data_IF_691786787383
#
_entry.id   IF_691786787383
#
_cell.length_a   1.000
_cell.length_b   1.000
_cell.length_c   1.000
_cell.angle_alpha   90.00
_cell.angle_beta   90.00
_cell.angle_gamma   90.00
#
_symmetry.space_group_name_H-M   'P 1'
#
loop_
_entity.id
_entity.type
_entity.pdbx_description
1 polymer ?
#
# COMPACT_ATOMS: atom_id res chain seq x y z
N UNK A 1 4.06 6.16 -2.58
CA UNK A 1 3.29 6.63 -3.90
C UNK A 1 2.96 6.34 -4.03
N UNK A 2 1.22 6.48 -4.25
CA UNK A 2 0.37 5.16 -4.93
C UNK A 2 -0.34 5.51 -6.32
N UNK A 3 0.10 5.34 -7.25
CA UNK A 3 -0.48 5.87 -8.47
C UNK A 3 -1.74 4.77 -9.04
N UNK A 4 -2.99 5.00 -9.72
CA UNK A 4 -3.79 3.82 -10.18
C UNK A 4 -4.16 4.60 -11.54
N UNK A 5 -4.12 3.78 -12.49
CA UNK A 5 -4.31 3.20 -13.70
C UNK A 5 -5.01 2.75 -14.47
N UNK A 6 -5.57 2.63 -15.34
CA UNK A 6 -6.80 1.08 -15.95
C UNK A 6 -6.31 0.53 -16.79
N UNK A 7 -5.70 -0.77 -16.58
CA UNK A 7 -4.84 -2.07 -17.44
C UNK A 7 -5.22 -1.45 -18.97
N UNK A 8 -4.25 -1.94 -19.39
CA UNK A 8 -4.32 -1.91 -21.21
C UNK A 8 -3.59 -2.58 -21.42
N UNK A 9 -2.47 -3.64 -21.20
CA UNK A 9 -1.54 -4.38 -21.91
C UNK A 9 -2.02 -5.74 -20.79
N UNK A 10 -1.53 -6.84 -21.32
CA UNK A 10 -1.76 -8.54 -21.06
C UNK A 10 -0.66 -8.73 -20.05
N UNK A 11 -0.54 -9.50 -19.80
CA UNK A 11 -0.06 -10.08 -18.98
C UNK A 11 1.62 -10.29 -19.09
N UNK A 12 2.56 -10.17 -20.51
CA UNK A 12 3.60 -10.03 -21.02
C UNK A 12 4.27 -8.86 -20.31
N UNK A 13 3.42 -7.74 -20.13
CA UNK A 13 3.83 -6.10 -19.65
C UNK A 13 4.36 -6.40 -18.26
N UNK A 14 3.38 -7.12 -17.13
CA UNK A 14 3.69 -7.34 -15.97
C UNK A 14 4.74 -8.53 -15.46
N UNK A 15 5.31 -9.36 -16.50
CA UNK A 15 5.95 -10.44 -16.50
C UNK A 15 7.62 -10.20 -17.69
N UNK A 16 7.83 -8.72 -18.07
CA UNK A 16 8.68 -8.67 -18.43
C UNK A 16 10.23 -8.82 -17.35
N UNK A 17 11.15 -9.11 -17.92
CA UNK A 17 12.62 -9.54 -17.44
C UNK A 17 13.22 -7.91 -16.54
N UNK A 18 13.00 -7.51 -18.17
CA UNK A 18 13.59 -5.56 -18.22
C UNK A 18 12.48 -4.79 -16.87
N UNK A 19 11.44 -5.26 -16.27
CA UNK A 19 10.93 -4.85 -15.10
C UNK A 19 11.73 -4.65 -13.53
N UNK A 20 12.18 -6.26 -13.94
CA UNK A 20 12.89 -6.54 -12.48
C UNK A 20 14.54 -6.71 -12.43
N UNK A 21 15.22 -6.43 -13.13
CA UNK A 21 17.00 -6.43 -13.35
C UNK A 21 17.18 -6.03 -12.10
N UNK A 22 16.89 -4.86 -11.64
CA UNK A 22 17.39 -4.27 -10.30
C UNK A 22 17.14 -5.68 -8.84
N UNK A 23 16.08 -6.23 -9.24
CA UNK A 23 15.76 -6.87 -7.52
C UNK A 23 16.35 -8.43 -8.00
N UNK A 24 16.01 -8.85 -9.51
CA UNK A 24 16.81 -9.86 -9.98
C UNK A 24 15.95 -10.84 -9.90
N UNK A 25 14.67 -11.13 -9.76
CA UNK A 25 13.33 -11.83 -9.59
C UNK A 25 12.49 -11.21 -9.35
N UNK A 26 11.12 -12.05 -10.53
CA UNK A 26 9.94 -11.66 -10.32
C UNK A 26 9.21 -12.04 -9.01
N UNK A 27 8.85 -11.66 -7.83
CA UNK A 27 8.22 -12.41 -7.00
C UNK A 27 6.25 -12.20 -7.28
N UNK A 28 5.76 -12.66 -7.72
CA UNK A 28 4.23 -12.87 -8.18
C UNK A 28 3.40 -13.79 -7.46
N UNK A 29 1.97 -13.12 -6.83
CA UNK A 29 1.36 -13.69 -5.97
C UNK A 29 -0.07 -13.37 -6.11
N UNK A 30 -0.88 -14.34 -6.16
CA UNK A 30 -2.97 -14.14 -6.42
C UNK A 30 -2.81 -13.98 -4.77
N UNK A 31 -3.62 -12.35 -4.79
CA UNK A 31 -3.66 -12.21 -3.33
C UNK A 31 -5.62 -11.84 -2.94
N UNK A 32 -6.35 -12.43 -2.00
CA UNK A 32 -7.23 -11.69 -1.60
C UNK A 32 -8.71 -13.01 -1.96
N UNK A 33 -9.66 -12.83 -1.22
CA UNK A 33 -10.58 -13.97 -0.90
C UNK A 33 -11.22 -14.23 -2.30
N UNK A 34 -11.36 -13.29 -3.56
CA UNK A 34 -11.68 -13.89 -4.79
C UNK A 34 -10.63 -14.45 -5.21
N UNK A 35 -9.69 -14.15 -5.40
CA UNK A 35 -8.83 -15.15 -5.87
C UNK A 35 -8.80 -16.87 -5.23
N UNK A 36 -8.70 -16.65 -3.94
CA UNK A 36 -8.81 -17.95 -2.61
C UNK A 36 -10.29 -19.20 -3.67
N UNK A 37 -11.21 -18.24 -3.42
CA UNK A 37 -12.62 -19.25 -3.85
C UNK A 37 -12.87 -19.48 -5.23
N UNK A 38 -11.44 -19.24 -6.57
CA UNK A 38 -11.06 -18.95 -7.71
C UNK A 38 -10.12 -20.19 -7.55
N UNK A 39 -9.62 -20.79 -6.84
CA UNK A 39 -8.25 -21.53 -6.90
C UNK A 39 -7.02 -20.55 -7.19
N UNK A 40 -7.37 -19.68 -7.34
CA UNK A 40 -6.16 -19.14 -7.50
C UNK A 40 -4.77 -18.27 -6.89
N UNK A 41 -3.72 -19.44 -6.39
CA UNK A 41 -3.24 -19.31 -5.23
C UNK A 41 -1.80 -19.38 -5.92
N UNK A 42 -0.73 -18.52 -5.28
CA UNK A 42 0.99 -18.57 -5.48
C UNK A 42 1.16 -17.63 -6.55
N UNK A 43 2.04 -18.66 -7.68
CA UNK A 43 2.67 -17.71 -8.83
C UNK A 43 1.27 -17.08 -9.51
N UNK A 44 1.88 -16.37 -10.31
CA UNK A 44 0.57 -15.44 -11.15
C UNK A 44 1.18 -16.13 -12.33
N UNK A 45 0.56 -17.50 -13.13
CA UNK A 45 0.63 -17.63 -14.71
C UNK A 45 0.23 -16.32 -15.04
N UNK A 46 1.14 -16.06 -16.56
CA UNK A 46 0.43 -15.41 -17.54
C UNK A 46 -0.77 -15.49 -18.49
N UNK A 47 -0.82 -16.91 -18.67
CA UNK A 47 -2.48 -17.48 -19.12
C UNK A 47 -3.49 -17.22 -18.01
N UNK A 48 -3.17 -17.49 -16.68
CA UNK A 48 -4.48 -17.20 -15.92
C UNK A 48 -4.62 -15.42 -15.91
N UNK A 49 -3.78 -15.01 -15.88
CA UNK A 49 -3.70 -13.34 -15.64
C UNK A 49 -4.11 -13.36 -17.00
N UNK A 50 -4.09 -13.48 -18.06
CA UNK A 50 -4.29 -12.77 -19.38
C UNK A 50 -6.10 -13.54 -19.53
N UNK A 51 -6.23 -14.17 -19.08
CA UNK A 51 -7.78 -14.87 -18.87
C UNK A 51 -9.00 -14.19 -17.85
N UNK A 52 -8.23 -13.95 -16.61
CA UNK A 52 -9.08 -13.16 -16.21
C UNK A 52 -9.31 -11.47 -16.25
N UNK A 53 -8.40 -10.93 -17.08
CA UNK A 53 -7.78 -9.74 -17.89
C UNK A 53 -9.07 -9.34 -18.56
N UNK A 54 -9.70 -10.83 -19.51
CA UNK A 54 -10.43 -10.72 -20.44
C UNK A 54 -11.76 -11.18 -19.75
N UNK A 55 -11.82 -11.15 -18.55
CA UNK A 55 -13.32 -11.79 -17.89
C UNK A 55 -13.64 -13.01 -17.80
N UNK A 56 -12.79 -14.07 -18.33
CA UNK A 56 -12.70 -15.46 -18.46
C UNK A 56 -11.91 -16.47 -17.09
N UNK A 57 -12.90 -16.64 -16.16
CA UNK A 57 -12.20 -16.83 -14.30
C UNK A 57 -12.12 -18.60 -14.91
N UNK A 58 -11.27 -19.01 -13.67
CA UNK A 58 -11.19 -20.39 -13.95
C UNK A 58 -12.42 -21.54 -13.06
N UNK A 59 -13.33 -20.81 -12.74
CA UNK A 59 -14.50 -21.73 -12.60
C UNK A 59 -15.38 -21.84 -13.52
N UNK A 60 -15.56 -21.42 -14.57
CA UNK A 60 -15.35 -21.26 -16.10
C UNK A 60 -16.93 -20.13 -16.10
N UNK A 61 -16.79 -19.38 -15.37
CA UNK A 61 -17.93 -18.03 -15.72
C UNK A 61 -17.03 -17.26 -16.61
N UNK A 62 -17.68 -16.30 -16.86
CA UNK A 62 -17.41 -15.63 -18.86
C UNK A 62 -18.21 -14.32 -18.10
N UNK A 63 -17.47 -13.31 -17.66
CA UNK A 63 -17.78 -11.66 -17.42
C UNK A 63 -17.09 -10.72 -18.78
N UNK A 64 -16.70 -11.81 -20.03
CA UNK A 64 -16.56 -10.57 -21.36
C UNK A 64 -17.94 -9.61 -21.53
N UNK A 65 -17.59 -8.90 -22.52
CA UNK A 65 -18.87 -8.15 -23.00
C UNK A 65 -18.52 -7.64 -24.31
N UNK A 66 -19.05 -9.26 -25.42
CA UNK A 66 -19.05 -8.81 -26.26
C UNK A 66 -20.08 -7.51 -26.96
N UNK A 67 -19.03 -6.52 -27.83
CA UNK A 67 -20.21 -6.01 -28.52
C UNK A 67 -19.32 -5.71 -30.47
N UNK A 68 -20.15 -5.69 -30.80
CA UNK A 68 -19.46 -5.92 -32.35
C UNK A 68 -18.46 -6.97 -32.37
N UNK A 69 -18.46 -7.88 -32.13
CA UNK A 69 -17.58 -9.14 -32.07
C UNK A 69 -15.85 -8.82 -31.56
N UNK A 70 -16.36 -7.69 -30.35
CA UNK A 70 -14.76 -7.34 -29.58
C UNK A 70 -15.15 -7.22 -27.96
N UNK A 71 -14.22 -7.58 -27.42
CA UNK A 71 -14.57 -7.52 -26.03
C UNK A 71 -14.34 -6.47 -25.35
N UNK A 72 -15.87 -5.47 -24.72
CA UNK A 72 -15.69 -4.50 -24.01
C UNK A 72 -15.66 -4.36 -22.59
N UNK A 73 -15.53 -6.01 -21.95
CA UNK A 73 -15.08 -5.84 -20.39
C UNK A 73 -13.59 -5.25 -20.23
N UNK A 74 -14.14 -4.52 -19.01
CA UNK A 74 -12.79 -3.70 -18.54
C UNK A 74 -12.01 -4.78 -17.80
N UNK A 75 -10.77 -4.75 -17.79
CA UNK A 75 -9.52 -5.78 -17.74
C UNK A 75 -9.62 -5.33 -16.27
N UNK A 76 -9.61 -4.33 -15.67
CA UNK A 76 -9.32 -3.61 -14.21
C UNK A 76 -8.05 -2.94 -14.22
N UNK A 77 -7.83 -2.69 -12.77
CA UNK A 77 -7.30 -1.49 -12.47
C UNK A 77 -5.70 -1.96 -11.84
N UNK A 78 -4.70 -1.34 -12.01
CA UNK A 78 -3.59 -0.82 -11.88
C UNK A 78 -3.65 -0.43 -10.33
N UNK A 79 -2.49 -0.62 -9.08
CA UNK A 79 -2.66 -0.39 -8.32
C UNK A 79 -0.88 -0.25 -8.02
N UNK A 80 -0.47 0.81 -8.36
CA UNK A 80 1.00 0.56 -8.50
C UNK A 80 1.70 1.32 -6.70
N UNK A 81 2.37 0.74 -5.89
CA UNK A 81 2.74 1.20 -4.55
C UNK A 81 4.21 1.53 -5.07
N UNK A 82 4.38 2.86 -5.04
CA UNK A 82 6.46 3.00 -5.03
C UNK A 82 7.31 3.59 -3.64
N UNK A 83 7.61 2.56 -3.89
CA UNK A 83 8.41 3.28 -2.48
C UNK A 83 9.67 4.57 -2.87
N UNK A 84 9.40 5.38 -1.39
CA UNK A 84 10.38 6.42 -1.63
C UNK A 84 11.93 6.61 -2.37
N UNK A 85 12.43 7.20 -2.62
CA UNK A 85 13.37 6.86 -3.51
C UNK A 85 14.44 6.60 -2.78
N UNK A 86 14.53 7.10 -1.08
CA UNK A 86 15.47 6.65 -0.30
C UNK A 86 15.81 5.49 0.24
N UNK A 87 14.51 4.77 0.24
CA UNK A 87 13.94 3.60 0.40
C UNK A 87 14.64 2.70 -0.78
N UNK A 88 14.31 2.65 -1.73
CA UNK A 88 14.70 2.00 -2.84
C UNK A 88 16.37 1.96 -2.88
N UNK A 89 16.92 3.14 -2.67
CA UNK A 89 18.27 3.10 -3.00
C UNK A 89 18.64 2.02 -1.77
N UNK A 90 18.40 2.45 -0.55
CA UNK A 90 19.01 1.85 0.29
C UNK A 90 18.74 -0.03 0.83
N UNK A 91 16.94 -0.46 -0.10
CA UNK A 91 17.21 -1.71 -0.32
C UNK A 91 17.81 -2.17 -1.47
N UNK A 92 18.02 -1.39 -2.39
CA UNK A 92 18.68 -2.04 -4.24
C UNK A 92 20.11 -2.02 -3.88
N UNK A 93 20.50 -1.00 -3.74
CA UNK A 93 22.30 -0.46 -3.74
C UNK A 93 22.72 -0.62 -2.36
N UNK A 94 22.26 -0.32 -1.18
CA UNK A 94 22.89 -0.93 0.17
C UNK A 94 22.73 -2.42 0.46
N UNK A 95 21.98 -3.02 -0.12
CA UNK A 95 21.40 -4.49 0.00
C UNK A 95 20.63 -4.89 0.73
N UNK A 96 20.54 -3.76 2.06
CA UNK A 96 19.58 -3.91 2.96
C UNK A 96 18.27 -4.33 3.14
N UNK A 97 18.08 -5.88 3.13
CA UNK A 97 17.05 -6.81 2.63
C UNK A 97 15.59 -6.55 3.40
N UNK A 98 16.14 -5.91 4.82
CA UNK A 98 15.42 -5.22 5.62
C UNK A 98 14.04 -4.22 5.16
N UNK A 99 14.31 -3.35 4.27
CA UNK A 99 13.67 -2.77 3.60
C UNK A 99 12.44 -3.20 2.49
N UNK A 100 13.22 -4.23 1.69
CA UNK A 100 12.34 -5.07 0.88
C UNK A 100 11.37 -5.93 1.44
N UNK A 101 11.53 -6.73 3.03
CA UNK A 101 10.17 -7.03 3.18
C UNK A 101 9.94 -6.61 4.27
N UNK A 102 9.85 -5.09 4.30
CA UNK A 102 9.15 -4.16 5.17
C UNK A 102 8.16 -3.98 4.15
N UNK A 103 8.22 -3.69 3.32
CA UNK A 103 7.25 -3.26 1.96
C UNK A 103 5.70 -3.64 1.93
N UNK A 104 5.76 -5.20 2.44
CA UNK A 104 4.42 -6.06 2.18
C UNK A 104 3.58 -5.95 3.08
N UNK A 105 4.11 -5.97 4.84
CA UNK A 105 3.64 -5.35 5.75
C UNK A 105 3.21 -3.99 5.78
N UNK A 106 3.75 -3.24 5.01
CA UNK A 106 3.31 -1.83 5.09
C UNK A 106 2.38 -1.55 4.65
N UNK A 107 2.26 -2.17 2.94
CA UNK A 107 1.14 -2.36 2.27
C UNK A 107 0.14 -3.15 3.16
N UNK A 108 0.09 -4.18 3.81
CA UNK A 108 -1.08 -4.54 4.55
C UNK A 108 -1.74 -3.28 5.27
N UNK A 109 -0.63 -2.89 6.30
CA UNK A 109 -0.92 -1.87 7.04
C UNK A 109 -1.68 -0.47 6.65
N UNK A 110 -1.32 -0.17 5.26
CA UNK A 110 -2.08 0.85 4.36
C UNK A 110 -3.52 0.05 4.02
N UNK A 111 -3.72 -0.91 3.78
CA UNK A 111 -5.17 -1.99 3.08
C UNK A 111 -6.05 -2.00 4.29
N UNK A 112 -5.52 -2.00 5.79
CA UNK A 112 -6.27 -2.21 6.86
C UNK A 112 -6.90 -0.98 7.61
N UNK A 113 -6.01 -0.14 7.40
CA UNK A 113 -6.02 1.31 7.56
C UNK A 113 -7.45 2.54 6.62
N UNK A 114 -7.27 1.87 5.41
CA UNK A 114 -8.42 2.52 4.55
C UNK A 114 -9.58 1.19 4.79
N UNK A 115 -9.86 0.22 5.39
CA UNK A 115 -10.77 -0.68 5.29
C UNK A 115 -11.37 -0.11 6.59
N UNK A 116 -10.58 0.13 7.85
CA UNK A 116 -10.98 1.30 9.44
C UNK A 116 -11.93 2.22 8.85
N UNK A 117 -11.36 3.31 7.56
CA UNK A 117 -11.93 4.35 7.03
C UNK A 117 -13.12 3.85 7.07
N UNK A 118 -14.11 2.93 5.97
CA UNK A 118 -15.25 2.43 5.43
C UNK A 118 -16.03 2.28 6.71
N UNK A 119 -15.46 1.96 8.18
CA UNK A 119 -16.74 2.04 8.82
C UNK A 119 -17.29 3.37 9.54
N UNK A 120 -18.09 2.73 10.11
CA UNK A 120 -19.13 3.69 10.48
C UNK A 120 -18.71 5.04 11.76
N UNK A 121 -18.75 6.40 11.41
CA UNK A 121 -18.35 7.15 11.99
C UNK A 121 -17.91 6.57 13.14
N UNK A 122 -19.29 6.01 14.35
CA UNK A 122 -19.36 6.01 15.46
C UNK A 122 -17.89 4.84 16.01
N UNK A 123 -17.91 3.90 15.33
CA UNK A 123 -16.88 3.01 15.73
C UNK A 123 -15.60 3.56 15.12
N UNK A 124 -15.19 4.22 14.08
CA UNK A 124 -14.17 4.49 13.33
C UNK A 124 -12.88 4.87 14.89
N UNK A 125 -13.23 5.59 15.66
CA UNK A 125 -11.95 6.15 16.41
C UNK A 125 -11.47 4.83 17.64
N UNK A 126 -12.73 3.86 17.82
CA UNK A 126 -11.88 2.94 19.06
C UNK A 126 -10.82 2.11 17.50
N UNK A 127 -11.39 1.69 16.09
CA UNK A 127 -11.00 1.05 15.20
C UNK A 127 -9.73 1.79 15.06
N UNK A 128 -9.31 2.86 14.92
CA UNK A 128 -8.15 3.81 14.74
C UNK A 128 -6.99 3.47 15.59
N UNK A 129 -7.41 3.33 16.82
CA UNK A 129 -6.75 3.60 18.29
C UNK A 129 -6.46 2.36 18.47
N UNK A 130 -7.15 0.95 18.16
CA UNK A 130 -6.58 -0.21 18.07
C UNK A 130 -5.63 -0.43 17.40
N UNK A 131 -5.84 -0.20 15.81
CA UNK A 131 -5.11 -0.41 14.90
C UNK A 131 -3.42 0.39 15.33
N UNK A 132 -3.43 1.69 16.17
CA UNK A 132 -2.43 2.55 16.37
C UNK A 132 -1.64 1.23 17.66
N UNK A 133 -2.81 0.88 18.17
CA UNK A 133 -1.67 -0.16 19.12
C UNK A 133 -0.68 -1.47 18.79
N UNK A 134 -1.37 -1.89 17.07
CA UNK A 134 -1.08 -3.15 17.00
C UNK A 134 -0.20 -2.18 15.76
N UNK A 135 0.04 -1.28 15.41
CA UNK A 135 1.15 -0.61 14.33
C UNK A 135 2.19 -0.50 15.48
N UNK A 136 2.28 0.24 17.18
CA UNK A 136 3.08 0.09 17.84
C UNK A 136 3.89 -0.93 18.41
N UNK A 137 2.66 -2.03 18.28
CA UNK A 137 3.49 -3.37 19.03
C UNK A 137 3.86 -4.33 17.80
N UNK A 138 3.82 -3.88 16.82
CA UNK A 138 4.43 -5.28 15.85
C UNK A 138 5.93 -4.02 15.54
N UNK A 139 6.25 -2.63 15.96
CA UNK A 139 7.12 -2.15 15.36
C UNK A 139 7.90 -1.92 16.79
N UNK A 140 7.74 -2.33 17.90
CA UNK A 140 8.40 -2.23 19.10
C UNK A 140 9.53 -3.59 19.34
N UNK A 141 9.32 -4.52 18.60
CA UNK A 141 10.17 -5.53 18.16
C UNK A 141 11.66 -5.28 17.17
N UNK A 142 11.28 -3.81 16.58
CA UNK A 142 12.83 -3.57 15.89
C UNK A 142 13.15 -2.09 16.72
N UNK A 143 12.86 -1.59 17.83
CA UNK A 143 13.84 -1.05 18.54
C UNK A 143 12.63 0.21 18.81
N UNK A 144 12.75 0.73 20.09
CA UNK A 144 12.23 1.69 20.98
C UNK A 144 11.61 2.99 20.00
N UNK A 145 12.77 3.21 19.81
CA UNK A 145 12.88 4.95 19.76
C UNK A 145 11.70 5.21 17.90
N UNK A 146 12.02 4.19 16.93
CA UNK A 146 11.66 4.19 15.79
C UNK A 146 9.81 3.53 16.35
N UNK A 147 9.52 3.16 16.86
CA UNK A 147 8.01 3.03 17.10
C UNK A 147 7.58 3.77 18.01
N UNK A 148 7.88 4.69 18.93
CA UNK A 148 7.42 6.04 19.40
C UNK A 148 7.41 7.13 18.61
N UNK A 149 7.76 7.13 17.67
CA UNK A 149 8.27 8.33 16.73
C UNK A 149 7.38 7.73 15.47
N UNK A 150 6.59 6.64 14.92
CA UNK A 150 5.92 6.56 13.84
C UNK A 150 4.62 6.52 14.70
N UNK A 151 4.04 6.23 16.28
CA UNK A 151 2.84 6.45 17.13
C UNK A 151 2.58 7.63 17.27
N UNK A 152 3.84 8.71 17.86
CA UNK A 152 3.85 9.52 18.18
C UNK A 152 3.04 10.90 16.75
N UNK A 153 3.70 10.25 15.53
CA UNK A 153 3.59 11.45 14.24
C UNK A 153 2.28 11.09 14.06
N UNK A 154 1.70 9.69 14.29
CA UNK A 154 -0.18 9.06 13.79
C UNK A 154 -0.94 9.77 14.54
N UNK A 155 -0.85 9.65 16.12
CA UNK A 155 -1.50 10.45 16.82
C UNK A 155 -1.33 11.99 16.42
N UNK A 156 -0.21 12.76 16.28
CA UNK A 156 -0.13 14.20 15.86
C UNK A 156 -0.97 14.17 14.34
N UNK A 157 -1.02 13.56 13.72
CA UNK A 157 -1.65 13.50 12.15
C UNK A 157 -3.46 13.43 12.85
N UNK A 158 -3.50 12.31 13.50
CA UNK A 158 -5.27 12.09 13.73
C UNK A 158 -5.74 13.26 14.77
N UNK A 159 -5.23 13.87 15.46
CA UNK A 159 -5.14 14.94 16.20
C UNK A 159 -5.33 15.94 15.61
N UNK A 160 -4.66 16.95 14.68
CA UNK A 160 -4.48 18.37 14.20
C UNK A 160 -5.90 17.68 13.11
N UNK A 161 -5.99 16.81 12.08
CA UNK A 161 -6.99 16.61 11.00
C UNK A 161 -8.26 16.28 11.62
N UNK A 162 -8.45 15.42 13.09
CA UNK A 162 -9.77 15.81 14.02
C UNK A 162 -10.17 16.96 14.28
N UNK A 163 -9.05 17.61 14.99
CA UNK A 163 -9.34 19.07 16.29
C UNK A 163 -9.29 20.24 15.30
N UNK A 164 -8.39 20.27 14.63
CA UNK A 164 -7.88 22.27 13.85
C UNK A 164 -8.65 22.11 12.47
N UNK A 165 -9.27 20.89 11.96
CA UNK A 165 -9.73 21.13 10.82
C UNK A 165 -11.07 20.95 10.34
N UNK A 166 -12.38 22.30 10.55
CA UNK A 166 -13.47 21.95 10.09
C UNK A 166 -13.72 21.44 8.73
N UNK A 167 -15.26 20.73 8.93
CA UNK A 167 -15.37 19.67 8.08
C UNK A 167 -15.95 20.43 6.53
N UNK A 168 -15.70 21.91 6.43
CA UNK A 168 -15.54 22.47 5.60
C UNK A 168 -14.42 22.65 4.45
N UNK A 169 -14.17 21.98 3.62
CA UNK A 169 -13.36 22.93 2.81
C UNK A 169 -11.72 23.41 2.60
N UNK A 170 -11.10 23.56 3.80
CA UNK A 170 -9.91 24.08 3.98
C UNK A 170 -8.71 22.89 4.15
N UNK A 171 -9.36 21.63 4.30
CA UNK A 171 -8.63 20.20 4.19
C UNK A 171 -7.34 20.01 3.40
N UNK A 172 -7.48 20.46 1.89
CA UNK A 172 -6.45 21.03 1.20
C UNK A 172 -5.00 22.36 1.39
N UNK A 173 -5.31 23.41 2.48
CA UNK A 173 -4.08 24.44 3.04
C UNK A 173 -3.60 24.10 4.19
N UNK A 174 -4.39 22.94 4.84
CA UNK A 174 -3.47 22.57 6.22
C UNK A 174 -2.11 21.44 5.72
N UNK A 175 -2.63 20.52 4.77
CA UNK A 175 -1.70 19.57 4.13
C UNK A 175 0.09 20.17 3.61
N UNK A 176 -0.31 21.77 2.87
CA UNK A 176 0.92 22.42 2.68
C UNK A 176 1.92 22.00 4.05
N UNK A 177 1.57 22.31 5.28
CA UNK A 177 2.19 22.61 6.33
C UNK A 177 2.75 21.20 6.68
N UNK A 178 2.03 19.93 6.21
CA UNK A 178 2.37 18.92 6.92
C UNK A 178 4.52 18.64 6.70
N UNK A 179 4.33 18.41 5.48
CA UNK A 179 6.02 18.32 4.80
C UNK A 179 7.02 19.22 5.78
N UNK A 180 7.04 20.31 6.09
CA UNK A 180 7.49 20.57 7.38
C UNK A 180 7.69 20.48 8.77
N UNK A 181 6.55 20.36 8.92
CA UNK A 181 5.84 19.66 10.41
C UNK A 181 6.82 18.18 10.34
N UNK A 182 6.47 17.22 9.62
CA UNK A 182 7.67 16.17 9.12
C UNK A 182 8.62 16.20 9.52
N UNK A 183 9.21 17.36 8.65
CA UNK A 183 10.98 17.38 8.16
C UNK A 183 11.83 17.42 9.67
N UNK A 184 10.71 18.58 10.77
CA UNK A 184 10.91 19.31 12.04
C UNK A 184 10.95 18.25 13.25
N UNK A 185 9.62 17.26 13.10
CA UNK A 185 9.32 16.67 13.90
C UNK A 185 10.60 14.83 13.66
N UNK A 186 11.16 14.63 12.69
CA UNK A 186 12.22 14.10 12.08
C UNK A 186 13.64 14.19 12.84
N UNK A 187 13.84 15.35 12.52
CA UNK A 187 15.16 16.46 13.29
C UNK A 187 15.25 16.15 14.90
N UNK A 188 13.73 16.23 15.44
CA UNK A 188 13.35 16.30 16.67
C UNK A 188 13.98 14.94 16.92
N UNK A 189 13.60 14.17 16.72
CA UNK A 189 13.88 12.23 17.16
C UNK A 189 15.32 12.43 16.27
N UNK A 190 16.04 12.34 15.51
CA UNK A 190 17.06 12.46 15.12
C UNK A 190 18.60 12.90 16.56
N UNK A 191 17.69 14.22 17.00
CA UNK A 191 18.33 14.76 18.28
C UNK A 191 18.60 13.74 19.46
N UNK A 192 17.24 13.68 19.38
CA UNK A 192 16.92 12.73 21.00
C UNK A 192 17.67 11.40 20.93
N UNK A 193 17.27 10.59 19.31
CA UNK A 193 18.98 9.33 19.25
C UNK A 193 20.31 10.08 19.66
N UNK A 194 20.37 11.14 18.67
CA UNK A 194 22.43 11.92 19.48
C UNK A 194 22.63 11.84 20.94
N UNK A 195 21.49 11.59 21.49
CA UNK A 195 21.72 12.57 22.94
C UNK A 195 21.70 11.25 23.93
N UNK A 196 20.46 9.75 23.09
CA UNK A 196 20.93 8.60 23.98
C UNK A 196 20.99 7.51 23.65
#
# INVERSE_FOLDING_TARGET
MLSISSIKGDAGYYSHEDNYYASGSLDSRWMGEGAEKLGLKGEVASADMDAVLQGRLPDGSDLSRMVDGVNKHRSGYDLTFSAPKSVSVMALVGEDRRFIEAHIPGLLMLAVALLIWQVRDSLRPALFAVWLLLVALLNARHGDVMTLSGVLLTLTVLFCVHGLVPVLGRRLQAGRWFAPAYALHLLCIGFLVSVL
#
